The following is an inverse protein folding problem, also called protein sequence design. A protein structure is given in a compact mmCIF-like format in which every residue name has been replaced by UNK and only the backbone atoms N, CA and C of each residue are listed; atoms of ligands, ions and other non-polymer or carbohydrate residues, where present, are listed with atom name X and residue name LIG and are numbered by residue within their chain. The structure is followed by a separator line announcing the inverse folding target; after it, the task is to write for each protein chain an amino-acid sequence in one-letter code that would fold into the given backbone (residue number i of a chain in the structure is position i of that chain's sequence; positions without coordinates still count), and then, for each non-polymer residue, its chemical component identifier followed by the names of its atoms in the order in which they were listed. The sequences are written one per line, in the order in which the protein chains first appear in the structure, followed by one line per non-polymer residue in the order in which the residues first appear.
data_IF_155312644835
#
_entry.id   IF_155312644835
#
_cell.length_a   1.000
_cell.length_b   1.000
_cell.length_c   1.000
_cell.angle_alpha   90.00
_cell.angle_beta   90.00
_cell.angle_gamma   90.00
#
_symmetry.space_group_name_H-M   'P 1'
#
loop_
_entity.id
_entity.type
_entity.pdbx_description
1 polymer ?
#
# COMPACT_ATOMS: atom_id res chain seq x y z
N UNK A 1 26.95 16.16 4.96
CA UNK A 1 26.09 14.93 6.01
C UNK A 1 25.49 15.63 6.99
N UNK A 2 24.91 16.34 7.47
CA UNK A 2 24.22 17.28 8.11
C UNK A 2 22.46 17.47 7.60
N UNK A 3 22.88 17.63 6.69
CA UNK A 3 21.17 17.57 5.61
C UNK A 3 20.67 15.77 5.33
N UNK A 4 21.68 15.15 4.57
CA UNK A 4 21.36 13.42 5.18
C UNK A 4 20.72 13.12 6.15
N UNK A 5 21.06 13.29 7.61
CA UNK A 5 20.89 13.17 8.83
C UNK A 5 19.66 13.61 9.26
N UNK A 6 19.10 15.15 8.45
CA UNK A 6 18.01 15.75 8.67
C UNK A 6 16.85 14.89 8.27
N UNK A 7 17.43 14.50 6.44
CA UNK A 7 16.10 13.87 5.76
C UNK A 7 15.63 12.27 6.23
N UNK A 8 16.94 11.48 7.08
CA UNK A 8 16.73 10.38 7.39
C UNK A 8 15.60 10.56 8.66
N UNK A 9 16.12 11.50 9.78
CA UNK A 9 15.59 11.23 10.92
C UNK A 9 14.03 12.45 10.92
N UNK A 10 13.55 12.86 9.72
CA UNK A 10 12.08 13.23 9.56
C UNK A 10 11.48 12.26 8.84
N UNK A 11 11.67 11.13 8.23
CA UNK A 11 11.37 10.05 7.48
C UNK A 11 11.04 9.20 9.28
N UNK A 12 11.77 9.32 9.89
CA UNK A 12 12.07 7.85 11.42
C UNK A 12 10.79 9.24 12.21
N UNK A 13 10.85 10.26 12.40
CA UNK A 13 10.03 10.79 13.64
C UNK A 13 8.66 10.90 12.99
N UNK A 14 8.15 10.90 11.37
CA UNK A 14 7.21 11.01 10.66
C UNK A 14 6.51 9.39 10.98
N UNK A 15 7.61 8.13 11.12
CA UNK A 15 7.11 7.10 10.78
C UNK A 15 6.91 6.50 12.73
N UNK A 16 7.40 7.07 13.60
CA UNK A 16 7.11 6.91 14.91
C UNK A 16 6.08 7.56 15.64
N UNK A 17 5.60 8.79 14.56
CA UNK A 17 4.75 9.76 15.34
C UNK A 17 3.15 9.26 14.99
N UNK A 18 3.30 8.02 13.66
CA UNK A 18 1.70 7.32 12.97
C UNK A 18 2.26 5.98 13.35
N UNK A 19 3.02 5.62 14.02
CA UNK A 19 3.01 4.60 14.15
C UNK A 19 2.16 2.99 15.00
N UNK A 20 1.80 3.65 15.45
CA UNK A 20 0.09 2.74 15.89
C UNK A 20 -0.73 2.78 14.88
N UNK A 21 -1.26 3.66 13.87
CA UNK A 21 -2.07 3.87 12.70
C UNK A 21 -1.37 2.48 11.57
N UNK A 22 -0.28 2.85 11.37
CA UNK A 22 0.44 2.48 10.20
C UNK A 22 1.27 0.86 10.41
N UNK A 23 0.78 0.13 11.66
CA UNK A 23 1.70 -0.86 12.18
C UNK A 23 3.18 -0.62 12.45
N UNK A 24 4.10 0.99 12.72
CA UNK A 24 5.23 0.51 12.25
C UNK A 24 6.08 -0.09 13.27
N UNK A 25 7.14 -0.62 13.63
CA UNK A 25 8.33 -1.29 14.42
C UNK A 25 9.60 -0.63 13.66
N UNK A 26 10.21 0.20 14.88
CA UNK A 26 11.94 -0.28 14.62
C UNK A 26 12.41 -0.73 14.88
N UNK A 27 13.34 -1.44 13.95
CA UNK A 27 14.11 -2.44 13.77
C UNK A 27 15.67 -1.86 14.60
N UNK A 28 16.39 -2.95 15.28
CA UNK A 28 17.29 -2.68 15.68
C UNK A 28 18.93 -3.01 15.02
N UNK A 29 19.53 -1.24 14.97
CA UNK A 29 20.21 -1.02 14.12
C UNK A 29 20.66 -0.20 13.09
N UNK A 30 20.35 0.85 12.78
CA UNK A 30 20.39 2.40 11.84
C UNK A 30 18.69 2.72 11.65
N UNK A 31 18.60 3.55 10.51
CA UNK A 31 17.31 4.28 10.16
C UNK A 31 16.38 2.84 8.93
N UNK A 32 16.01 2.31 9.95
CA UNK A 32 15.32 0.44 9.73
C UNK A 32 14.31 0.64 10.61
N UNK A 33 13.06 0.30 9.89
CA UNK A 33 12.08 -0.81 10.45
C UNK A 33 11.07 -1.11 9.78
N UNK A 34 9.75 -1.89 10.66
CA UNK A 34 9.19 -3.05 9.33
C UNK A 34 7.82 -2.72 9.89
N UNK A 35 6.83 -2.87 9.23
CA UNK A 35 5.46 -2.89 9.00
C UNK A 35 4.67 -3.80 9.48
N UNK A 36 3.81 -3.36 10.27
CA UNK A 36 3.20 -4.90 10.69
C UNK A 36 2.08 -5.13 9.52
N UNK A 37 2.21 -6.62 9.36
CA UNK A 37 1.38 -7.14 8.09
C UNK A 37 0.71 -8.49 8.59
N UNK A 38 0.27 -8.49 9.65
CA UNK A 38 -0.41 -9.02 10.58
C UNK A 38 0.21 -10.27 11.57
N UNK A 39 -0.47 -10.35 12.41
CA UNK A 39 0.32 -11.66 13.56
C UNK A 39 1.14 -12.98 13.27
N UNK A 40 0.75 -13.27 11.92
CA UNK A 40 1.00 -14.85 11.19
C UNK A 40 1.33 -14.42 9.94
N UNK A 41 1.41 -13.08 9.42
CA UNK A 41 1.93 -13.30 8.24
C UNK A 41 3.59 -13.72 7.59
N UNK A 42 3.47 -14.32 6.89
CA UNK A 42 5.05 -15.55 6.05
C UNK A 42 5.50 -14.14 5.13
N UNK A 43 4.85 -12.77 5.23
CA UNK A 43 5.36 -11.82 4.47
C UNK A 43 6.10 -10.82 5.18
N UNK A 44 6.75 -9.80 4.46
CA UNK A 44 7.22 -8.77 5.28
C UNK A 44 7.46 -7.88 4.35
N UNK A 45 7.48 -6.31 4.69
CA UNK A 45 8.02 -4.95 4.19
C UNK A 45 8.67 -4.35 5.15
N UNK A 46 9.90 -4.11 4.67
CA UNK A 46 11.09 -3.42 5.48
C UNK A 46 11.24 -2.17 4.90
N UNK A 47 11.07 -1.11 6.04
CA UNK A 47 11.72 0.55 5.43
C UNK A 47 13.06 0.28 5.88
N UNK A 48 14.26 0.77 5.49
CA UNK A 48 15.72 0.73 5.46
C UNK A 48 16.82 1.40 4.53
N UNK A 49 17.32 2.27 5.39
CA UNK A 49 18.37 3.05 4.43
C UNK A 49 19.70 1.65 4.00
N UNK A 50 19.74 1.99 2.77
CA UNK A 50 21.42 1.47 2.01
C UNK A 50 22.19 2.14 1.20
N UNK A 51 22.69 2.21 1.25
CA UNK A 51 23.82 3.19 0.27
C UNK A 51 23.79 4.67 0.39
N UNK A 52 23.12 5.31 1.12
CA UNK A 52 22.61 6.65 1.06
C UNK A 52 21.09 6.70 0.21
N UNK A 53 20.47 5.71 -0.18
CA UNK A 53 19.28 5.89 -0.77
C UNK A 53 18.10 4.92 0.73
N UNK A 54 16.71 5.34 0.52
CA UNK A 54 15.89 4.52 1.04
C UNK A 54 15.18 3.44 0.15
N UNK A 55 14.79 2.34 0.96
CA UNK A 55 14.63 1.09 0.13
C UNK A 55 13.65 0.64 0.35
N UNK A 56 12.51 0.04 0.01
CA UNK A 56 11.45 -0.81 0.55
C UNK A 56 11.60 -2.27 0.35
N UNK A 57 12.48 -2.98 1.32
CA UNK A 57 12.27 -4.87 1.18
C UNK A 57 11.13 -4.98 0.81
N UNK A 58 10.76 -5.75 0.37
CA UNK A 58 9.27 -7.02 0.22
C UNK A 58 9.83 -8.46 -0.31
N UNK A 59 9.22 -8.92 1.14
CA UNK A 59 9.64 -10.30 1.01
C UNK A 59 7.92 -11.00 0.87
N UNK A 60 7.35 -11.26 -0.10
CA UNK A 60 5.80 -11.57 -0.71
C UNK A 60 6.27 -13.57 -1.06
N UNK A 61 4.83 -14.11 -1.28
CA UNK A 61 4.85 -14.92 -2.46
C UNK A 61 5.53 -14.92 -3.65
N UNK A 62 5.76 -13.76 -4.17
CA UNK A 62 6.41 -13.67 -5.31
C UNK A 62 8.15 -13.29 -5.05
N UNK A 63 8.33 -13.63 -4.40
CA UNK A 63 10.36 -13.70 -3.96
C UNK A 63 10.37 -12.29 -3.65
N UNK A 64 11.86 -11.86 -2.91
CA UNK A 64 12.18 -11.06 -2.66
C UNK A 64 12.22 -9.25 -3.56
N UNK A 65 11.93 -8.47 -3.02
CA UNK A 65 12.39 -7.48 -4.21
C UNK A 65 12.61 -6.17 -3.05
N UNK A 66 13.41 -5.53 -3.80
CA UNK A 66 14.12 -4.14 -2.78
C UNK A 66 13.86 -2.68 -3.96
N UNK A 67 12.78 -2.35 -4.47
CA UNK A 67 12.82 -0.96 -4.80
C UNK A 67 13.24 0.13 -3.70
N UNK A 68 14.27 0.83 -4.73
CA UNK A 68 14.56 2.17 -4.15
C UNK A 68 13.49 3.07 -4.11
N UNK A 69 13.94 3.88 -3.00
CA UNK A 69 12.39 4.97 -3.21
C UNK A 69 13.09 6.50 -3.51
N UNK A 70 14.40 6.35 -3.38
CA UNK A 70 15.37 7.70 -3.21
C UNK A 70 16.17 8.08 -2.10
N UNK A 71 17.03 8.87 -2.50
CA UNK A 71 18.16 9.41 -1.83
C UNK A 71 17.64 10.01 -0.43
N UNK A 72 18.49 9.49 0.70
CA UNK A 72 18.38 10.00 2.09
C UNK A 72 17.78 11.49 2.45
N UNK A 73 18.01 12.43 1.75
CA UNK A 73 18.19 13.73 1.70
C UNK A 73 16.67 14.40 0.82
N UNK A 74 15.57 13.27 0.50
CA UNK A 74 14.72 13.00 -0.32
C UNK A 74 13.35 13.80 0.82
N UNK A 75 12.72 14.98 0.33
CA UNK A 75 11.39 15.16 0.90
C UNK A 75 10.63 14.41 1.15
N UNK A 76 10.40 14.64 2.47
CA UNK A 76 9.52 13.02 3.44
C UNK A 76 8.22 13.41 2.33
N UNK A 77 7.78 14.03 1.75
CA UNK A 77 6.79 13.95 0.86
C UNK A 77 6.98 13.20 -0.23
N UNK A 78 7.51 13.43 -0.57
CA UNK A 78 8.65 12.66 -2.15
C UNK A 78 8.15 10.89 -1.39
N UNK A 79 9.29 10.67 -0.52
CA UNK A 79 9.51 9.63 -0.52
C UNK A 79 7.96 8.47 0.24
N UNK A 80 7.43 9.34 1.07
CA UNK A 80 6.27 8.60 1.21
C UNK A 80 5.09 8.55 0.22
N UNK A 81 5.17 9.42 -1.04
CA UNK A 81 4.48 9.07 -2.24
C UNK A 81 5.54 7.62 -3.12
N UNK A 82 6.74 7.63 -3.15
CA UNK A 82 7.35 6.76 -3.55
C UNK A 82 6.81 5.44 -2.64
N UNK A 83 6.90 5.33 -1.73
CA UNK A 83 6.52 4.46 -0.60
C UNK A 83 4.99 3.86 -0.76
N UNK A 84 4.43 4.81 -1.22
CA UNK A 84 3.27 3.87 -1.76
C UNK A 84 3.07 3.29 -2.63
N UNK A 85 3.36 4.18 -3.40
CA UNK A 85 3.34 3.87 -4.92
C UNK A 85 4.14 2.09 -5.08
N UNK A 86 5.28 2.05 -4.39
CA UNK A 86 5.91 0.55 -4.30
C UNK A 86 4.85 -0.55 -3.66
N UNK A 87 4.32 -0.10 -2.61
CA UNK A 87 3.52 -0.76 -1.88
C UNK A 87 2.43 -1.48 -2.89
N UNK A 88 2.15 -0.19 -3.61
CA UNK A 88 0.64 -0.14 -4.58
C UNK A 88 0.89 -1.39 -5.33
N UNK A 89 2.25 -0.98 -6.03
CA UNK A 89 2.85 -2.14 -7.53
C UNK A 89 3.07 -3.24 -6.67
N UNK A 90 3.79 -3.18 -5.71
CA UNK A 90 3.88 -4.75 -4.98
C UNK A 90 2.23 -5.68 -5.04
N UNK A 91 1.21 -5.06 -4.72
CA UNK A 91 -0.06 -5.68 -4.17
C UNK A 91 -0.69 -5.89 -5.56
N UNK A 92 -0.76 -4.79 -6.29
CA UNK A 92 -1.37 -5.10 -7.46
C UNK A 92 -0.32 -6.80 -8.32
N UNK A 93 0.35 -6.60 -7.86
CA UNK A 93 1.43 -7.58 -9.22
C UNK A 93 1.14 -9.10 -8.17
N UNK A 94 0.74 -9.38 -7.02
CA UNK A 94 0.05 -10.39 -6.28
C UNK A 94 -1.23 -10.50 -5.90
N UNK A 95 -2.48 -9.81 -6.44
CA UNK A 95 -3.13 -10.00 -6.54
C UNK A 95 -3.86 -11.33 -7.73
N UNK A 96 -3.49 -11.66 -8.38
CA UNK A 96 -3.82 -12.96 -9.14
C UNK A 96 -3.20 -14.27 -8.76
N UNK A 97 -2.29 -14.11 -7.84
CA UNK A 97 -1.29 -15.30 -7.24
C UNK A 97 -2.31 -15.95 -6.37
N UNK A 98 -2.12 -17.76 -6.01
CA UNK A 98 -2.61 -18.51 -5.61
C UNK A 98 -2.65 -18.28 -4.52
N UNK A 99 -1.48 -17.50 -3.69
CA UNK A 99 -1.65 -17.06 -2.44
C UNK A 99 -1.18 -15.64 -2.70
N UNK A 100 -2.58 -15.19 -2.45
CA UNK A 100 -2.71 -13.54 -2.45
C UNK A 100 -2.37 -12.87 -1.23
N UNK A 101 -2.28 -13.57 -0.24
CA UNK A 101 -2.49 -12.96 1.19
C UNK A 101 -1.83 -11.59 1.31
N UNK A 102 -0.12 -11.65 0.86
CA UNK A 102 0.93 -10.78 0.83
C UNK A 102 -0.43 -9.93 -0.17
N UNK A 103 -1.16 -9.53 -0.96
CA UNK A 103 -1.69 -8.48 -1.65
C UNK A 103 -2.69 -7.85 -0.92
N UNK A 104 -3.61 -8.51 -0.42
CA UNK A 104 -4.57 -8.30 0.80
C UNK A 104 -3.82 -7.73 1.81
N UNK A 105 -2.89 -7.82 2.62
CA UNK A 105 -1.98 -7.65 3.37
C UNK A 105 -1.22 -6.08 3.14
N UNK A 106 -0.70 -6.18 2.16
CA UNK A 106 -0.07 -4.41 1.43
C UNK A 106 -1.33 -3.58 0.95
N UNK A 107 -2.26 -4.18 0.31
CA UNK A 107 -3.81 -3.36 0.41
C UNK A 107 -4.38 -2.38 1.52
N UNK A 108 -4.09 -3.16 2.36
CA UNK A 108 -4.68 -2.82 4.03
C UNK A 108 -3.12 -2.04 4.80
N UNK A 109 -1.92 -2.06 4.68
CA UNK A 109 -0.84 -1.04 4.59
C UNK A 109 -1.34 0.36 3.47
N UNK A 110 -1.41 0.01 2.81
CA UNK A 110 -1.67 1.33 1.63
C UNK A 110 -2.36 2.07 2.01
N UNK A 111 -3.64 1.21 2.65
CA UNK A 111 -4.74 2.33 2.41
C UNK A 111 -4.32 2.80 4.67
N UNK A 112 -3.66 2.24 4.95
CA UNK A 112 -3.26 2.87 6.74
C UNK A 112 -2.85 4.01 6.27
N UNK A 113 -1.42 4.17 5.16
CA UNK A 113 -0.54 5.01 4.89
C UNK A 113 -1.15 6.07 3.89
N UNK A 114 -2.01 6.09 3.40
CA UNK A 114 -3.07 6.92 2.56
C UNK A 114 -3.93 7.48 3.46
N UNK A 115 -4.21 7.17 4.43
CA UNK A 115 -5.31 7.66 5.45
C UNK A 115 -4.84 8.49 6.53
N UNK A 116 -3.05 7.88 6.80
CA UNK A 116 -2.21 9.19 7.50
C UNK A 116 -1.36 9.76 6.64
N UNK A 117 -1.38 9.73 5.48
CA UNK A 117 -1.09 11.17 4.53
C UNK A 117 -1.98 11.92 4.24
N UNK A 118 -3.21 11.69 4.43
CA UNK A 118 -4.36 12.46 4.04
C UNK A 118 -4.45 12.23 2.55
N UNK A 119 -3.93 11.10 1.74
CA UNK A 119 -3.82 11.20 0.41
C UNK A 119 -4.74 9.99 -0.30
N UNK A 120 -6.06 10.84 -0.51
CA UNK A 120 -7.06 10.27 -1.15
C UNK A 120 -7.26 9.37 -2.75
N UNK A 121 -5.78 9.89 -3.14
CA UNK A 121 -5.47 8.76 -4.79
C UNK A 121 -5.09 7.56 -3.96
N UNK A 122 -3.99 7.40 -2.94
CA UNK A 122 -4.19 5.87 -2.51
C UNK A 122 -4.69 5.26 -2.32
N UNK A 123 -5.70 6.37 -0.87
CA UNK A 123 -6.73 5.83 -0.58
C UNK A 123 -7.80 4.86 -2.02
N UNK A 124 -8.01 5.23 -2.61
CA UNK A 124 -8.67 4.91 -4.19
C UNK A 124 -8.09 3.87 -3.83
N UNK A 125 -6.92 3.62 -4.51
CA UNK A 125 -5.95 2.37 -5.23
C UNK A 125 -6.14 1.34 -3.93
N UNK A 126 -6.23 1.67 -2.78
CA UNK A 126 -6.11 0.56 -2.05
C UNK A 126 -7.80 -0.07 -1.76
N UNK A 127 -8.65 0.87 -2.04
CA UNK A 127 -9.97 0.72 -1.85
C UNK A 127 -10.70 -0.41 -2.95
N UNK A 128 -9.87 -0.37 -4.30
CA UNK A 128 -9.77 -0.99 -5.72
C UNK A 128 -9.48 -2.08 -5.13
N UNK A 129 -8.41 -2.44 -4.86
CA UNK A 129 -7.62 -3.99 -4.52
C UNK A 129 -8.20 -4.21 -3.45
N UNK A 130 -8.89 -4.10 -2.54
CA UNK A 130 -9.18 -4.52 -1.70
C UNK A 130 -10.81 -5.25 -2.19
N UNK A 131 -11.28 -4.12 -2.94
CA UNK A 131 -12.61 -4.48 -3.80
C UNK A 131 -12.27 -5.76 -4.49
N UNK A 132 -11.39 -5.94 -5.08
CA UNK A 132 -11.09 -7.49 -6.17
C UNK A 132 -10.70 -8.42 -5.18
N UNK A 133 -10.24 -8.31 -4.17
CA UNK A 133 -10.02 -9.25 -2.51
C UNK A 133 -11.38 -9.64 -2.40
N UNK A 134 -12.32 -9.11 -2.29
CA UNK A 134 -13.60 -9.39 -2.02
C UNK A 134 -14.63 -9.82 -2.96
N UNK A 135 -13.95 -9.63 -4.35
CA UNK A 135 -15.02 -9.91 -5.22
C UNK A 135 -14.31 -11.89 -5.22
N UNK A 136 -12.64 -11.84 -5.20
CA UNK A 136 -12.35 -13.30 -5.46
C UNK A 136 -12.87 -14.23 -4.32
N UNK A 137 -13.14 -13.44 -3.07
CA UNK A 137 -13.54 -14.09 -1.94
C UNK A 137 -14.96 -14.38 -1.58
N UNK A 138 -15.85 -14.15 -2.40
CA UNK A 138 -17.24 -14.25 -2.97
C UNK A 138 -18.08 -13.20 -1.46
N UNK A 139 -17.21 -12.31 -1.28
CA UNK A 139 -18.06 -11.19 -0.59
C UNK A 139 -19.00 -10.11 -1.05
N UNK A 140 -20.10 -10.55 -1.91
CA UNK A 140 -20.37 -9.30 -2.75
C UNK A 140 -20.67 -7.74 -2.25
N UNK A 141 -21.46 -7.87 -1.29
CA UNK A 141 -21.50 -6.59 -0.26
C UNK A 141 -20.09 -5.48 -0.09
N UNK A 142 -19.09 -6.39 0.64
CA UNK A 142 -17.76 -6.26 0.42
C UNK A 142 -17.16 -5.17 -0.66
N UNK A 143 -17.50 -6.13 -1.69
CA UNK A 143 -16.65 -5.61 -3.03
C UNK A 143 -17.24 -4.75 -3.41
N UNK A 144 -18.91 -4.43 -3.22
CA UNK A 144 -19.71 -3.00 -3.54
C UNK A 144 -18.91 -2.25 -2.69
N UNK A 145 -18.90 -2.40 -1.45
CA UNK A 145 -18.85 -0.89 -0.92
C UNK A 145 -17.16 -0.47 -0.76
N UNK A 146 -16.46 -1.50 -1.14
CA UNK A 146 -14.99 -1.14 -1.67
C UNK A 146 -14.77 -0.39 -2.55
N UNK A 147 -15.58 -0.67 -3.89
CA UNK A 147 -15.66 0.27 -5.03
C UNK A 147 -16.10 1.39 -5.03
N UNK A 148 -17.72 1.33 -4.51
CA UNK A 148 -17.55 3.09 -3.91
C UNK A 148 -17.17 3.83 -2.92
N UNK A 149 -16.45 3.43 -1.97
CA UNK A 149 -15.37 3.88 -1.77
C UNK A 149 -14.34 4.10 -2.74
N UNK A 150 -13.57 3.92 -3.34
CA UNK A 150 -12.71 4.15 -4.26
C UNK A 150 -13.66 5.25 -4.70
N UNK A 151 -14.63 5.20 -5.80
CA UNK A 151 -15.29 6.25 -6.82
C UNK A 151 -14.92 7.13 -5.69
N UNK A 152 -15.66 7.86 -4.76
CA UNK A 152 -15.67 8.82 -3.75
C UNK A 152 -14.39 9.13 -3.62
N UNK A 153 -13.48 8.15 -3.16
CA UNK A 153 -11.67 8.49 -3.06
C UNK A 153 -11.54 9.25 -3.74
N UNK A 154 -11.06 8.48 -4.83
CA UNK A 154 -10.83 9.39 -6.52
C UNK A 154 -11.42 10.35 -6.91
N UNK A 155 -12.79 10.44 -6.79
CA UNK A 155 -13.68 12.16 -6.61
C UNK A 155 -12.88 13.00 -5.49
N UNK A 156 -12.31 12.97 -4.59
CA UNK A 156 -11.87 13.73 -3.62
C UNK A 156 -10.53 14.29 -3.76
N UNK A 157 -9.88 12.93 -4.74
CA UNK A 157 -8.54 13.73 -5.26
C UNK A 157 -8.51 14.34 -6.71
N UNK A 158 -9.86 14.63 -7.11
CA UNK A 158 -10.01 14.68 -8.72
C UNK A 158 -9.13 13.77 -9.24
N UNK A 159 -8.95 13.00 -9.27
CA UNK A 159 -8.79 11.36 -10.64
C UNK A 159 -9.96 11.39 -11.51
N UNK A 160 -10.61 12.12 -12.18
CA UNK A 160 -11.45 11.84 -12.65
C UNK A 160 -11.74 10.45 -13.29
N UNK A 161 -10.54 9.81 -13.85
CA UNK A 161 -9.90 9.21 -15.13
C UNK A 161 -9.55 7.35 -14.04
N UNK A 162 -9.08 8.01 -12.63
CA UNK A 162 -9.26 6.27 -11.79
C UNK A 162 -10.72 6.06 -11.59
N UNK A 163 -11.48 7.50 -11.14
CA UNK A 163 -12.67 7.26 -10.59
C UNK A 163 -13.83 6.50 -11.86
N UNK A 164 -13.93 6.74 -13.07
CA UNK A 164 -14.28 6.46 -13.93
C UNK A 164 -14.17 4.71 -14.16
N UNK A 165 -12.60 4.22 -14.21
CA UNK A 165 -12.36 2.82 -14.08
C UNK A 165 -13.33 2.61 -12.98
N UNK A 166 -13.11 2.96 -11.78
CA UNK A 166 -13.76 2.34 -10.44
C UNK A 166 -15.37 2.44 -10.69
N UNK A 167 -16.27 3.05 -11.27
CA UNK A 167 -17.31 3.01 -11.52
C UNK A 167 -17.94 2.07 -12.54
N UNK A 168 -16.92 1.50 -13.55
CA UNK A 168 -17.04 0.37 -14.32
C UNK A 168 -16.80 -0.63 -14.04
N UNK A 169 -15.99 -0.80 -12.84
CA UNK A 169 -15.67 -1.96 -11.91
C UNK A 169 -16.91 -2.58 -11.22
N UNK A 170 -17.44 -1.48 -11.21
CA UNK A 170 -18.67 -1.14 -9.74
C UNK A 170 -19.45 -2.30 -10.51
N UNK A 171 -19.96 -1.27 -11.83
CA UNK A 171 -20.66 -1.93 -12.67
C UNK A 171 -20.88 -3.35 -13.10
N UNK A 172 -19.40 -3.81 -13.13
CA UNK A 172 -19.46 -5.34 -14.11
C UNK A 172 -19.13 -6.24 -12.77
N UNK A 173 -19.30 -6.04 -11.58
CA UNK A 173 -18.98 -6.55 -10.29
C UNK A 173 -20.37 -8.01 -10.62
N UNK A 174 -21.36 -7.78 -11.02
CA UNK A 174 -21.83 -9.16 -10.93
C UNK A 174 -21.54 -10.18 -11.90
N UNK A 175 -20.89 -9.63 -13.27
CA UNK A 175 -20.32 -10.27 -13.96
C UNK A 175 -19.09 -10.91 -13.64
N UNK A 176 -18.31 -10.33 -12.25
CA UNK A 176 -16.78 -10.79 -12.08
C UNK A 176 -16.67 -11.67 -11.21
N UNK A 177 -18.41 -11.86 -10.46
CA UNK A 177 -18.76 -13.00 -9.55
C UNK A 177 -19.20 -13.87 -10.17
N UNK A 178 -20.37 -14.16 -10.78
CA UNK A 178 -20.53 -15.30 -11.58
C UNK A 178 -19.14 -15.70 -12.86
N UNK A 179 -18.38 -15.32 -13.17
CA UNK A 179 -17.41 -16.29 -13.74
C UNK A 179 -16.32 -16.88 -12.58
N UNK A 180 -16.91 -16.88 -11.36
CA UNK A 180 -15.86 -17.86 -10.65
C UNK A 180 -16.01 -18.56 -10.15
N UNK A 181 -17.69 -19.28 -10.58
CA UNK A 181 -18.40 -20.19 -10.11
C UNK A 181 -18.02 -21.70 -11.34
N UNK A 182 -16.84 -21.30 -12.16
CA UNK A 182 -16.84 -22.12 -13.56
C UNK A 182 -15.01 -22.23 -13.49
#
# INVERSE_FOLDING_TARGET
MEQAAYGARAVEDWMSQHSAEIGWRPLSGGHSGAFDLGPDSSHAAVLQHVDDEWCLQLDTAKGRSLPVLGPVDSPLEVLLDALMFAIYMRATAEVDRADRTASAQLSLLLRRLAEATNDARYGGRASLLLAGHAVKDDHPVEARSRAEDAIRLFGIARDLTAQETARTVLADLPRLMSRQER
#
